data_IF_146968782411
#
_entry.id   IF_146968782411
#
_cell.length_a   1.000
_cell.length_b   1.000
_cell.length_c   1.000
_cell.angle_alpha   90.00
_cell.angle_beta   90.00
_cell.angle_gamma   90.00
#
_symmetry.space_group_name_H-M   'P 1'
#
loop_
_entity.id
_entity.type
_entity.pdbx_description
1 polymer ?
#
# COMPACT_ATOMS: atom_id res chain seq x y z
N UNK A 1 -21.65 17.41 -42.34
CA UNK A 1 -21.46 17.55 -41.17
C UNK A 1 -19.94 17.03 -40.71
N UNK A 2 -18.91 17.60 -40.66
CA UNK A 2 -17.52 17.73 -40.56
C UNK A 2 -17.14 16.88 -39.06
N UNK A 3 -16.91 15.73 -38.69
CA UNK A 3 -16.70 15.12 -38.05
C UNK A 3 -15.33 15.75 -36.95
N UNK A 4 -15.86 16.30 -36.29
CA UNK A 4 -14.75 17.29 -35.26
C UNK A 4 -13.50 16.16 -35.12
N UNK A 5 -12.13 16.66 -35.64
CA UNK A 5 -11.23 15.49 -35.13
C UNK A 5 -10.96 15.32 -33.65
N UNK A 6 -11.10 14.40 -32.90
CA UNK A 6 -10.84 14.14 -31.72
C UNK A 6 -10.03 14.18 -31.23
N UNK A 7 -9.21 15.10 -30.45
CA UNK A 7 -7.73 15.46 -30.24
C UNK A 7 -7.94 14.11 -28.94
N UNK A 8 -6.88 12.77 -28.80
CA UNK A 8 -6.61 11.94 -28.26
C UNK A 8 -6.42 12.98 -27.17
N UNK A 9 -6.86 12.91 -25.66
CA UNK A 9 -6.35 13.17 -24.64
C UNK A 9 -5.02 12.77 -24.09
N UNK A 10 -3.83 13.42 -23.41
CA UNK A 10 -2.85 12.77 -22.40
C UNK A 10 -3.07 13.04 -20.57
N UNK A 11 -3.48 12.37 -20.34
CA UNK A 11 -4.68 12.47 -19.30
C UNK A 11 -2.97 11.27 -18.10
N UNK A 12 -2.12 11.97 -17.27
CA UNK A 12 -1.45 11.55 -16.37
C UNK A 12 -2.12 11.27 -15.46
N UNK A 13 -1.49 10.40 -14.24
CA UNK A 13 -2.21 9.39 -13.45
C UNK A 13 -0.61 9.38 -12.24
N UNK A 14 -0.64 10.16 -11.22
CA UNK A 14 0.41 10.22 -9.87
C UNK A 14 0.06 10.09 -9.06
N UNK A 15 1.30 8.99 -8.46
CA UNK A 15 0.66 8.29 -7.05
C UNK A 15 1.61 8.30 -6.10
N UNK A 16 1.73 9.41 -5.23
CA UNK A 16 2.91 9.97 -3.72
C UNK A 16 2.54 8.97 -3.09
N UNK A 17 3.76 8.46 -2.39
CA UNK A 17 3.67 8.03 -0.64
C UNK A 17 3.12 9.38 0.11
N UNK A 18 3.04 9.74 1.46
CA UNK A 18 3.21 11.03 2.02
C UNK A 18 4.74 11.29 2.24
N UNK A 19 5.48 10.16 2.46
CA UNK A 19 6.97 10.82 2.49
C UNK A 19 7.85 11.76 1.09
N UNK A 20 7.12 10.87 0.67
CA UNK A 20 7.89 11.19 -1.12
C UNK A 20 7.32 12.39 -1.61
N UNK A 21 7.92 14.03 -0.97
CA UNK A 21 7.69 15.08 -1.59
C UNK A 21 7.69 15.18 -3.09
N UNK A 22 8.27 14.06 -4.28
CA UNK A 22 8.78 15.00 -4.88
C UNK A 22 7.67 14.05 -6.14
N UNK A 23 6.62 14.84 -6.30
CA UNK A 23 5.28 14.72 -7.59
C UNK A 23 6.08 14.94 -9.03
N UNK A 24 6.80 15.67 -8.86
CA UNK A 24 7.15 16.58 -10.23
C UNK A 24 7.94 15.07 -10.99
N UNK A 25 8.78 15.00 -10.35
CA UNK A 25 9.62 14.35 -11.23
C UNK A 25 9.11 12.77 -11.99
N UNK A 26 7.86 12.46 -11.48
CA UNK A 26 7.18 10.91 -12.25
C UNK A 26 6.81 11.17 -13.48
N UNK A 27 6.67 12.19 -14.15
CA UNK A 27 6.02 12.58 -15.82
C UNK A 27 6.32 13.70 -16.30
N UNK A 28 7.98 14.29 -15.56
CA UNK A 28 8.71 15.40 -16.12
C UNK A 28 8.75 15.58 -17.49
N UNK A 29 8.60 16.77 -17.85
CA UNK A 29 9.31 16.53 -19.54
C UNK A 29 7.77 16.00 -20.48
N UNK A 30 6.45 15.13 -19.80
CA UNK A 30 5.98 15.13 -21.00
C UNK A 30 4.69 15.71 -20.36
N UNK A 31 4.75 16.20 -21.55
CA UNK A 31 3.02 17.01 -21.98
C UNK A 31 1.34 16.46 -22.01
N UNK A 32 0.89 16.61 -20.87
CA UNK A 32 -0.38 16.23 -20.46
C UNK A 32 -1.86 17.23 -20.38
N UNK A 33 -2.67 16.96 -20.68
CA UNK A 33 -3.64 17.57 -20.87
C UNK A 33 -4.63 17.50 -19.05
N UNK A 34 -4.77 17.24 -19.01
CA UNK A 34 -4.71 16.97 -17.81
C UNK A 34 -4.00 15.64 -16.51
N UNK A 35 -4.04 15.70 -15.40
CA UNK A 35 -3.16 15.03 -14.24
C UNK A 35 -4.02 15.00 -13.08
N UNK A 36 -4.21 13.62 -12.72
CA UNK A 36 -4.69 13.80 -11.66
C UNK A 36 -3.98 12.31 -10.49
N UNK A 37 -3.81 13.27 -9.39
CA UNK A 37 -3.23 12.98 -8.39
C UNK A 37 -3.70 12.32 -7.01
N UNK A 38 -3.29 11.07 -6.36
CA UNK A 38 -3.33 10.51 -5.18
C UNK A 38 -2.23 10.55 -4.30
N UNK A 39 -2.50 11.35 -2.87
CA UNK A 39 -2.10 11.12 -2.06
C UNK A 39 -1.51 9.77 -0.64
N UNK A 40 -1.05 8.57 -1.28
CA UNK A 40 -1.52 7.96 -0.30
C UNK A 40 -0.82 7.88 1.23
N UNK A 41 -1.22 7.70 2.21
CA UNK A 41 -0.29 7.10 3.44
C UNK A 41 -0.52 5.61 3.28
N UNK A 42 0.50 5.12 4.28
CA UNK A 42 1.02 3.66 4.18
C UNK A 42 -0.08 2.96 5.06
N UNK A 43 -1.66 3.58 5.34
CA UNK A 43 -2.50 3.19 6.35
C UNK A 43 -3.59 3.42 4.95
N UNK A 44 -3.92 4.42 4.66
CA UNK A 44 -5.16 4.61 3.44
C UNK A 44 -4.68 3.92 2.14
N UNK A 45 -5.95 3.25 1.91
CA UNK A 45 -6.05 2.15 0.64
C UNK A 45 -7.07 3.07 -0.63
N UNK A 46 -7.23 4.23 -0.58
CA UNK A 46 -8.45 5.11 -0.62
C UNK A 46 -7.51 5.73 -1.90
N UNK A 47 -8.30 5.34 -3.62
CA UNK A 47 -7.43 6.12 -4.36
C UNK A 47 -8.69 6.69 -5.45
N UNK A 48 -9.16 8.01 -4.77
CA UNK A 48 -10.54 8.61 -5.44
C UNK A 48 -9.82 10.08 -6.76
N UNK A 49 -8.24 9.46 -6.83
CA UNK A 49 -8.18 10.07 -8.08
C UNK A 49 -7.78 9.79 -8.98
N UNK A 50 -7.63 8.16 -8.70
CA UNK A 50 -7.37 7.38 -9.73
C UNK A 50 -8.74 6.67 -10.15
N UNK A 51 -9.87 6.79 -9.49
CA UNK A 51 -11.65 6.47 -9.88
C UNK A 51 -11.75 7.39 -10.87
N UNK A 52 -11.50 8.74 -10.19
CA UNK A 52 -11.90 9.78 -11.29
C UNK A 52 -11.62 9.94 -12.37
N UNK A 53 -9.93 9.14 -12.92
CA UNK A 53 -9.13 9.44 -13.60
C UNK A 53 -10.15 7.94 -14.90
N UNK A 54 -10.29 6.90 -14.16
CA UNK A 54 -11.09 5.95 -14.76
C UNK A 54 -12.46 6.34 -15.71
N UNK A 55 -13.27 6.96 -14.78
CA UNK A 55 -14.44 7.82 -15.49
C UNK A 55 -14.28 8.69 -16.31
N UNK A 56 -13.18 9.30 -15.78
CA UNK A 56 -12.80 11.28 -17.15
C UNK A 56 -12.47 10.04 -18.47
N UNK A 57 -11.42 9.05 -18.91
CA UNK A 57 -11.28 8.51 -19.85
C UNK A 57 -11.80 7.98 -20.72
N UNK A 58 -11.94 8.21 -22.29
CA UNK A 58 -12.69 8.14 -23.29
C UNK A 58 -12.05 7.23 -24.23
N UNK A 59 -12.66 6.36 -25.16
CA UNK A 59 -12.06 6.20 -26.85
C UNK A 59 -11.10 7.15 -26.99
N UNK A 60 -9.72 6.39 -27.34
CA UNK A 60 -8.83 7.27 -28.61
C UNK A 60 -7.94 8.04 -27.15
N UNK A 61 -7.96 8.18 -25.56
CA UNK A 61 -7.13 8.53 -24.82
C UNK A 61 -6.08 7.90 -24.67
N UNK A 62 -4.80 8.75 -24.25
CA UNK A 62 -4.01 8.18 -23.32
C UNK A 62 -4.05 8.44 -22.22
N UNK A 63 -3.51 7.31 -21.25
CA UNK A 63 -3.23 7.01 -19.58
C UNK A 63 -2.06 6.75 -19.47
N UNK A 64 -1.36 8.07 -19.11
CA UNK A 64 0.21 8.02 -19.17
C UNK A 64 0.60 7.63 -16.80
N UNK A 65 1.32 6.88 -16.78
CA UNK A 65 1.38 6.55 -15.79
C UNK A 65 3.35 6.23 -15.46
N UNK A 66 3.64 6.53 -14.52
CA UNK A 66 5.41 6.48 -14.45
C UNK A 66 5.36 5.24 -14.51
N UNK A 67 5.29 3.93 -13.72
CA UNK A 67 5.65 2.87 -13.31
C UNK A 67 4.22 1.89 -13.09
N UNK A 68 4.11 0.60 -13.29
CA UNK A 68 3.32 -0.27 -13.09
C UNK A 68 2.71 -0.38 -11.46
N UNK A 69 4.25 0.18 -10.55
CA UNK A 69 3.50 -0.39 -8.97
C UNK A 69 3.08 1.14 -8.88
N UNK A 70 2.92 2.32 -10.07
CA UNK A 70 1.96 3.60 -9.22
C UNK A 70 0.49 3.37 -9.74
N UNK A 71 0.18 3.06 -10.92
CA UNK A 71 -0.98 2.31 -10.90
C UNK A 71 -1.69 1.41 -10.14
N UNK A 72 -1.05 -0.02 -9.49
CA UNK A 72 -1.82 -0.95 -9.07
C UNK A 72 -0.75 -1.70 -8.03
N UNK A 73 -1.44 -2.11 -7.10
CA UNK A 73 -0.82 -2.91 -5.64
C UNK A 73 -0.99 -4.32 -5.51
N UNK A 74 -1.28 -4.69 -6.79
CA UNK A 74 -1.45 -6.18 -7.40
C UNK A 74 -1.36 -6.45 -8.35
N UNK A 75 -0.60 -7.11 -9.29
CA UNK A 75 -0.81 -7.79 -10.36
C UNK A 75 -2.19 -7.85 -11.06
N UNK A 76 -2.85 -8.72 -10.19
CA UNK A 76 -4.54 -8.67 -10.87
C UNK A 76 -5.00 -7.77 -10.92
N UNK A 77 -4.90 -6.33 -9.68
CA UNK A 77 -5.28 -5.11 -10.14
C UNK A 77 -4.82 -4.58 -11.19
N UNK A 78 -3.63 -4.74 -11.67
CA UNK A 78 -2.97 -3.47 -12.39
C UNK A 78 -3.38 -4.41 -14.02
N UNK A 79 -3.53 -5.64 -14.35
CA UNK A 79 -4.17 -6.84 -15.30
C UNK A 79 -5.98 -5.86 -15.26
N UNK A 80 -6.61 -6.19 -14.42
CA UNK A 80 -8.23 -6.12 -15.04
C UNK A 80 -8.02 -4.15 -15.08
N UNK A 81 -7.61 -3.57 -14.39
CA UNK A 81 -7.11 -2.07 -14.37
C UNK A 81 -6.93 -1.69 -16.27
N UNK A 82 -5.57 -2.31 -16.66
CA UNK A 82 -4.97 -2.03 -18.03
C UNK A 82 -6.21 -2.51 -19.19
N UNK A 83 -6.66 -3.69 -18.99
CA UNK A 83 -7.85 -4.67 -19.48
C UNK A 83 -8.98 -3.79 -19.72
N UNK A 84 -9.41 -3.53 -18.67
CA UNK A 84 -10.76 -2.24 -18.58
C UNK A 84 -10.76 -1.13 -19.37
N UNK A 85 -10.07 -0.15 -19.14
CA UNK A 85 -9.28 0.91 -20.37
C UNK A 85 -8.87 0.31 -21.60
N UNK A 86 -8.32 -0.55 -22.14
CA UNK A 86 -8.05 -1.40 -23.19
C UNK A 86 -9.33 -1.84 -24.36
N UNK A 87 -10.23 -2.42 -23.34
CA UNK A 87 -11.85 -2.34 -23.79
C UNK A 87 -12.48 -1.84 -24.24
N UNK A 88 -12.31 -0.71 -23.83
CA UNK A 88 -12.34 0.80 -24.07
C UNK A 88 -12.06 1.59 -24.88
N UNK A 89 -11.37 1.36 -25.62
CA UNK A 89 -10.57 2.20 -26.65
C UNK A 89 -9.06 2.86 -26.00
N UNK A 90 -9.01 2.97 -24.59
CA UNK A 90 -8.37 3.67 -23.94
C UNK A 90 -6.60 2.75 -24.15
N UNK A 91 -5.74 3.87 -24.52
CA UNK A 91 -4.25 3.38 -24.33
C UNK A 91 -3.98 3.88 -23.14
N UNK A 92 -3.14 2.59 -22.88
CA UNK A 92 -1.94 2.85 -21.09
C UNK A 92 -0.64 2.93 -21.66
N UNK A 93 -0.05 3.77 -21.13
CA UNK A 93 1.67 3.60 -21.41
C UNK A 93 2.10 3.98 -19.80
N UNK A 94 3.47 2.99 -19.76
CA UNK A 94 3.77 2.98 -18.68
C UNK A 94 5.47 3.41 -18.71
N UNK A 95 5.64 4.67 -18.48
CA UNK A 95 6.85 5.50 -19.16
C UNK A 95 8.20 4.47 -18.58
N UNK A 96 8.33 3.90 -17.57
CA UNK A 96 9.45 3.93 -16.93
C UNK A 96 9.76 2.23 -17.58
N UNK A 97 9.06 1.64 -17.79
CA UNK A 97 8.52 0.52 -18.47
C UNK A 97 8.68 0.59 -19.74
N UNK A 98 8.53 1.37 -20.96
CA UNK A 98 8.22 1.81 -22.54
C UNK A 98 7.40 0.55 -22.44
N UNK A 99 6.36 0.43 -22.34
CA UNK A 99 5.06 -0.25 -22.04
C UNK A 99 3.95 0.35 -22.31
N UNK A 100 3.81 0.01 -23.93
CA UNK A 100 1.94 0.95 -24.00
C UNK A 100 1.20 -0.19 -24.38
N UNK A 101 0.22 -0.08 -24.41
CA UNK A 101 -1.30 -0.88 -24.54
C UNK A 101 -2.14 -0.99 -24.76
N UNK A 102 -2.57 -0.72 -26.26
CA UNK A 102 -3.53 -0.01 -26.80
C UNK A 102 -5.08 -0.92 -27.44
N UNK A 103 -5.49 -1.85 -26.82
CA UNK A 103 -6.58 -2.44 -26.85
C UNK A 103 -6.56 -3.26 -27.95
N UNK A 104 -5.57 -3.10 -28.92
CA UNK A 104 -5.70 -4.44 -29.46
C UNK A 104 -5.25 -5.93 -29.39
N UNK A 105 -6.21 -6.32 -28.94
CA UNK A 105 -6.19 -8.27 -28.97
C UNK A 105 -4.94 -8.85 -29.04
N UNK A 106 -3.78 -8.25 -28.93
CA UNK A 106 -2.51 -9.11 -28.91
C UNK A 106 -2.47 -10.00 -28.20
N UNK A 107 -2.21 -11.36 -28.01
CA UNK A 107 -1.99 -12.08 -27.47
C UNK A 107 -0.46 -12.10 -26.44
N UNK A 108 0.53 -11.06 -27.53
CA UNK A 108 1.59 -10.89 -26.71
C UNK A 108 1.31 -9.95 -25.95
N UNK A 109 0.35 -8.74 -26.04
CA UNK A 109 -0.45 -8.07 -24.68
C UNK A 109 -0.66 -8.74 -23.19
N UNK A 110 -1.36 -9.86 -23.54
CA UNK A 110 -1.68 -11.38 -22.37
C UNK A 110 -0.39 -11.25 -22.15
N UNK A 111 -0.13 -11.97 -22.81
CA UNK A 111 1.28 -12.70 -22.61
C UNK A 111 2.06 -11.76 -21.46
N UNK A 112 2.46 -10.89 -21.88
CA UNK A 112 3.70 -9.77 -21.15
C UNK A 112 2.67 -9.24 -20.39
N UNK A 113 1.91 -9.03 -20.05
CA UNK A 113 1.23 -8.74 -18.58
C UNK A 113 1.00 -10.27 -17.76
N UNK A 114 0.54 -11.19 -17.98
CA UNK A 114 0.94 -12.43 -16.89
C UNK A 114 2.43 -12.56 -16.87
N UNK A 115 3.34 -12.30 -17.17
CA UNK A 115 4.70 -12.33 -17.14
C UNK A 115 5.24 -11.56 -16.11
N UNK A 116 4.86 -10.51 -16.40
CA UNK A 116 5.00 -9.17 -15.45
C UNK A 116 4.13 -9.47 -14.08
N UNK A 117 3.04 -9.87 -14.13
CA UNK A 117 2.31 -10.65 -13.07
C UNK A 117 3.44 -11.46 -12.63
N UNK A 118 3.61 -12.78 -13.04
CA UNK A 118 4.29 -13.58 -12.40
C UNK A 118 5.96 -13.49 -12.03
N UNK A 119 6.19 -12.42 -12.64
CA UNK A 119 7.68 -12.06 -11.62
C UNK A 119 7.59 -11.14 -10.71
N UNK A 120 6.41 -10.09 -10.80
CA UNK A 120 5.94 -9.37 -9.70
C UNK A 120 5.55 -10.08 -8.02
N UNK A 121 4.88 -11.82 -8.71
CA UNK A 121 4.50 -12.26 -7.52
C UNK A 121 5.65 -13.13 -6.66
N UNK A 122 6.85 -13.48 -7.74
CA UNK A 122 8.11 -14.59 -7.68
C UNK A 122 8.54 -13.22 -6.41
N UNK A 123 8.97 -11.94 -6.93
CA UNK A 123 9.80 -10.86 -6.09
C UNK A 123 9.43 -10.87 -4.75
N UNK A 124 7.71 -10.54 -4.73
CA UNK A 124 7.26 -10.56 -3.58
C UNK A 124 7.30 -11.98 -2.46
N UNK A 125 7.12 -12.87 -2.94
CA UNK A 125 7.45 -14.07 -2.58
C UNK A 125 8.61 -14.15 -2.21
N UNK A 126 10.09 -13.77 -2.57
CA UNK A 126 11.22 -13.80 -2.37
C UNK A 126 11.65 -12.64 -0.80
N UNK A 127 10.48 -11.75 -1.02
CA UNK A 127 10.52 -10.87 0.03
C UNK A 127 10.16 -11.27 1.25
N UNK A 128 9.26 -12.08 0.73
CA UNK A 128 8.71 -12.80 2.37
C UNK A 128 9.55 -13.49 3.07
N UNK A 129 10.18 -14.30 1.94
CA UNK A 129 11.15 -15.32 2.42
C UNK A 129 11.89 -14.89 3.42
N UNK A 130 13.01 -14.09 2.76
CA UNK A 130 14.22 -13.21 3.86
C UNK A 130 12.97 -12.36 4.80
N UNK A 131 12.49 -12.05 4.76
CA UNK A 131 11.52 -11.45 6.39
C UNK A 131 11.42 -12.40 7.47
N UNK A 132 10.67 -13.71 7.12
CA UNK A 132 10.45 -14.84 8.10
C UNK A 132 11.79 -15.53 8.45
N UNK A 133 12.64 -15.45 7.27
CA UNK A 133 14.58 -15.68 7.72
C UNK A 133 14.69 -14.78 9.05
N UNK A 134 14.55 -13.32 8.39
CA UNK A 134 15.04 -12.80 9.13
C UNK A 134 14.59 -12.44 10.94
N UNK A 135 12.97 -12.41 10.48
CA UNK A 135 12.20 -12.75 12.09
C UNK A 135 12.61 -13.84 12.50
N UNK A 136 13.03 -14.75 11.91
CA UNK A 136 13.42 -16.65 13.04
C UNK A 136 14.63 -16.29 13.27
N UNK A 137 15.55 -15.30 12.93
CA UNK A 137 16.97 -15.03 13.12
C UNK A 137 17.06 -14.32 14.14
N UNK A 138 16.49 -13.05 14.52
CA UNK A 138 15.82 -12.29 15.54
C UNK A 138 15.00 -12.68 16.85
N UNK A 139 14.06 -13.48 16.46
CA UNK A 139 13.54 -14.34 17.79
C UNK A 139 14.63 -15.20 18.23
N UNK A 140 15.61 -15.78 17.60
CA UNK A 140 16.35 -16.47 18.32
C UNK A 140 17.40 -16.08 18.92
N UNK A 141 17.71 -14.69 18.48
CA UNK A 141 18.75 -14.01 18.92
C UNK A 141 18.31 -13.22 20.31
N UNK A 142 16.91 -13.36 20.57
CA UNK A 142 16.19 -12.70 21.77
C UNK A 142 15.88 -10.86 21.44
N UNK A 143 16.29 -10.76 20.22
CA UNK A 143 15.97 -8.66 19.99
C UNK A 143 14.50 -8.68 19.55
N UNK A 144 13.36 -9.77 19.72
CA UNK A 144 11.98 -8.93 19.86
C UNK A 144 11.59 -9.38 21.59
N UNK A 145 11.79 -8.19 22.25
CA UNK A 145 11.18 -8.52 23.58
C UNK A 145 10.20 -7.61 24.21
N UNK A 146 8.73 -8.28 22.95
CA UNK A 146 7.78 -8.55 23.18
C UNK A 146 7.31 -6.99 23.75
N UNK A 147 5.88 -7.09 24.29
CA UNK A 147 5.23 -5.63 24.72
C UNK A 147 6.12 -5.11 25.96
N UNK A 148 6.61 -3.86 26.41
CA UNK A 148 7.05 -3.62 27.34
C UNK A 148 5.97 -3.92 28.43
N UNK A 149 6.32 -4.31 29.70
CA UNK A 149 5.43 -4.70 30.71
C UNK A 149 4.50 -3.64 31.58
N UNK A 150 3.47 -3.81 31.72
CA UNK A 150 2.90 -2.18 32.36
C UNK A 150 3.12 -1.67 33.46
N UNK A 151 3.56 -3.01 34.20
CA UNK A 151 4.00 -2.77 35.82
C UNK A 151 5.75 -3.39 36.04
N UNK A 152 6.96 -2.67 36.43
CA UNK A 152 8.23 -2.82 36.76
C UNK A 152 7.89 -3.96 37.80
N UNK A 153 8.90 -4.70 37.87
CA UNK A 153 9.18 -5.75 38.83
C UNK A 153 9.41 -5.39 40.39
N UNK A 154 9.83 -4.07 40.73
CA UNK A 154 9.79 -3.09 41.70
C UNK A 154 8.58 -3.15 42.25
N UNK A 155 7.43 -2.51 41.27
CA UNK A 155 6.35 -2.40 41.12
C UNK A 155 5.00 -3.62 41.78
N UNK A 156 5.29 -4.83 41.42
CA UNK A 156 4.37 -5.67 41.33
C UNK A 156 4.75 -6.52 42.40
N UNK A 157 6.26 -6.38 43.37
CA UNK A 157 6.61 -6.41 44.79
C UNK A 157 5.99 -5.76 45.51
N UNK A 158 5.79 -4.26 45.31
CA UNK A 158 5.06 -3.49 46.42
C UNK A 158 3.46 -3.67 46.26
N UNK A 159 2.78 -3.84 45.02
CA UNK A 159 1.61 -4.21 45.24
C UNK A 159 1.09 -5.53 45.74
N UNK A 160 2.35 -6.71 45.61
CA UNK A 160 1.77 -7.88 46.51
C UNK A 160 2.12 -7.95 47.79
N UNK A 161 2.88 -6.69 48.48
CA UNK A 161 2.42 -6.06 49.58
C UNK A 161 1.60 -6.06 50.30
N UNK A 162 1.39 -4.66 49.66
CA UNK A 162 0.00 -4.12 50.27
C UNK A 162 -1.49 -4.99 49.82
N UNK A 163 -1.50 -5.92 48.55
CA UNK A 163 -2.19 -6.86 48.64
C UNK A 163 -2.17 -7.63 49.99
N UNK A 164 -1.38 -8.26 50.71
CA UNK A 164 -1.28 -9.03 51.70
C UNK A 164 -1.40 -8.59 52.84
N UNK A 165 -1.27 -6.75 53.38
CA UNK A 165 -1.69 -6.32 53.95
C UNK A 165 -3.14 -5.38 54.12
N UNK A 166 -3.64 -6.30 52.89
CA UNK A 166 -5.16 -6.08 52.96
C UNK A 166 -5.82 -4.39 52.08
N UNK A 167 -5.45 -4.09 51.38
CA UNK A 167 -5.33 -3.03 50.17
C UNK A 167 -6.12 -3.59 49.41
N UNK A 168 -7.43 -2.97 49.03
CA UNK A 168 -8.44 -3.40 47.96
C UNK A 168 -7.40 -3.74 46.26
N UNK A 169 -7.85 -4.52 45.82
CA UNK A 169 -6.36 -4.86 44.24
C UNK A 169 -7.63 -3.72 43.18
N UNK A 170 -9.07 -3.50 43.50
CA UNK A 170 -9.06 -2.52 42.27
C UNK A 170 -9.14 -0.94 42.79
N UNK A 171 -8.56 -0.56 43.84
CA UNK A 171 -7.79 0.80 44.22
C UNK A 171 -6.41 0.36 43.45
N UNK A 172 -5.92 0.05 43.76
CA UNK A 172 -4.10 -0.55 43.59
C UNK A 172 -4.69 -0.21 41.79
N UNK A 173 -4.93 -1.11 41.04
CA UNK A 173 -5.31 -1.05 39.84
C UNK A 173 -5.55 0.41 39.39
N UNK A 174 -6.13 1.09 39.78
CA UNK A 174 -6.79 2.67 39.59
C UNK A 174 -5.37 3.52 39.68
N UNK A 175 -4.60 3.59 41.37
CA UNK A 175 -3.78 4.04 41.24
C UNK A 175 -2.68 3.89 40.55
N UNK A 176 -1.91 2.22 39.82
CA UNK A 176 -1.03 1.94 39.10
C UNK A 176 -1.44 2.29 37.30
N UNK A 177 -2.91 3.29 37.29
CA UNK A 177 -3.31 3.10 36.26
C UNK A 177 -3.43 2.14 34.84
N UNK A 178 -3.83 0.52 35.34
CA UNK A 178 -3.99 -0.58 34.79
C UNK A 178 -5.43 -1.20 35.28
N UNK A 179 -5.49 -2.00 33.79
CA UNK A 179 -6.87 -2.63 34.34
C UNK A 179 -6.99 -3.54 35.60
N UNK A 180 -7.41 -4.05 36.06
CA UNK A 180 -8.05 -5.16 37.39
C UNK A 180 -7.08 -6.31 36.35
N UNK A 181 -7.61 -7.07 35.40
CA UNK A 181 -6.95 -8.20 34.57
C UNK A 181 -5.15 -7.68 34.25
N UNK A 182 -5.09 -6.94 34.19
CA UNK A 182 -3.25 -6.49 34.28
C UNK A 182 -2.71 -7.06 35.74
N UNK A 183 -3.33 -6.39 36.51
CA UNK A 183 -3.26 -6.73 37.72
C UNK A 183 -3.49 -7.91 38.42
N UNK A 184 -4.11 -8.30 37.95
CA UNK A 184 -4.36 -10.13 38.65
C UNK A 184 -3.48 -11.30 37.66
N UNK A 185 -3.32 -10.43 36.63
CA UNK A 185 -2.06 -11.46 35.85
C UNK A 185 -0.73 -11.10 36.37
N UNK A 186 -0.28 -10.10 37.19
CA UNK A 186 0.90 -9.98 37.74
C UNK A 186 1.09 -10.70 38.93
N UNK A 187 0.05 -10.29 39.60
CA UNK A 187 0.28 -11.40 40.88
C UNK A 187 0.06 -12.72 40.79
N UNK A 188 -0.07 -13.47 39.75
CA UNK A 188 -0.19 -15.00 39.70
C UNK A 188 -1.45 -15.61 40.02
#
# INVERSE_FOLDING_TARGET
MTAAKRHDKRVGYIRVSSIDQNTERQLEGVKLDKVFTDRASGKDTSRPQLQTALEYLREGDLLLIHSMDRLARSVDDLRKIVLDLTKRGVHVQFVKENLTFTGEDSPMSNLLLSLLGAVAEFERSMIRERQREGIALAKRAGVYKGRKPSLTLVQVAEIRKRVGAGEKKARLAAEYQISRQTLYAALG
#
